data_IF_766467843662
#
_entry.id   IF_766467843662
#
_cell.length_a   1.000
_cell.length_b   1.000
_cell.length_c   1.000
_cell.angle_alpha   90.00
_cell.angle_beta   90.00
_cell.angle_gamma   90.00
#
_symmetry.space_group_name_H-M   'P 1'
#
loop_
_entity.id
_entity.type
_entity.pdbx_description
1 polymer ?
#
# COMPACT_ATOMS: atom_id res chain seq x y z
N UNK A 1 37.29 22.68 4.40
CA UNK A 1 36.47 23.65 3.18
C UNK A 1 35.53 22.34 2.49
N UNK A 2 34.69 22.24 2.22
CA UNK A 2 33.59 21.82 1.12
C UNK A 2 33.71 21.76 0.12
N UNK A 3 34.32 21.32 -1.27
CA UNK A 3 34.06 21.36 -2.43
C UNK A 3 32.41 21.20 -3.03
N UNK A 4 31.99 21.89 -3.63
CA UNK A 4 30.92 22.71 -4.09
C UNK A 4 30.16 21.94 -5.02
N UNK A 5 30.11 20.69 -5.19
CA UNK A 5 28.74 19.78 -5.59
C UNK A 5 27.23 19.78 -5.35
N UNK A 6 27.52 19.25 -3.78
CA UNK A 6 25.88 19.86 -3.48
C UNK A 6 25.39 18.61 -3.24
N UNK A 7 25.98 17.29 -3.50
CA UNK A 7 25.77 16.36 -3.43
C UNK A 7 26.76 14.63 -3.15
N UNK A 8 26.34 13.91 -2.17
CA UNK A 8 26.97 12.97 -1.33
C UNK A 8 27.85 12.40 -2.35
N UNK A 9 28.82 12.29 -3.32
CA UNK A 9 29.05 11.78 -4.08
C UNK A 9 29.58 9.96 -3.45
N UNK A 10 28.91 9.71 -4.11
CA UNK A 10 29.12 7.74 -3.65
C UNK A 10 30.63 7.25 -3.70
N UNK A 11 31.67 8.01 -4.18
CA UNK A 11 32.95 7.87 -4.06
C UNK A 11 33.51 9.03 -2.97
N UNK A 12 32.78 9.64 -1.97
CA UNK A 12 32.89 10.84 -1.39
C UNK A 12 33.44 9.49 0.12
N UNK A 13 35.07 9.60 0.89
CA UNK A 13 35.51 8.82 1.60
C UNK A 13 35.78 9.14 3.13
N UNK A 14 35.04 10.28 3.48
CA UNK A 14 34.98 11.35 4.10
C UNK A 14 34.11 10.74 5.20
N UNK A 15 33.08 10.21 4.93
CA UNK A 15 32.19 9.78 5.68
C UNK A 15 32.27 8.87 6.57
N UNK A 16 33.26 9.32 7.91
CA UNK A 16 32.94 8.82 9.38
C UNK A 16 31.61 8.30 9.90
N UNK A 17 31.44 7.36 10.92
CA UNK A 17 30.40 6.69 11.30
C UNK A 17 29.11 7.43 11.78
N UNK A 18 29.66 8.76 12.06
CA UNK A 18 28.77 9.73 13.22
C UNK A 18 27.82 10.53 12.14
N UNK A 19 27.10 10.34 11.11
CA UNK A 19 25.93 10.84 10.44
C UNK A 19 24.33 10.02 10.83
N UNK A 20 24.65 8.89 10.98
CA UNK A 20 23.05 8.03 10.86
C UNK A 20 21.90 8.54 9.90
N UNK A 21 22.88 9.04 8.73
CA UNK A 21 22.26 8.75 7.17
C UNK A 21 22.79 7.28 6.61
N UNK A 22 21.88 6.80 6.53
CA UNK A 22 21.66 5.49 6.15
C UNK A 22 21.32 6.07 4.22
N UNK A 23 23.02 5.64 3.73
CA UNK A 23 23.05 5.87 2.42
C UNK A 23 21.75 4.87 2.03
N UNK A 24 20.97 5.17 1.89
CA UNK A 24 20.22 4.73 0.50
C UNK A 24 20.23 4.21 -0.38
N UNK A 25 21.40 3.83 -0.32
CA UNK A 25 22.16 3.00 -1.90
C UNK A 25 21.37 2.27 -2.62
N UNK A 26 19.67 2.44 -2.41
CA UNK A 26 18.83 1.94 -3.96
C UNK A 26 19.38 2.45 -4.86
N UNK A 27 20.24 1.53 -5.54
CA UNK A 27 21.08 1.74 -6.71
C UNK A 27 20.59 2.88 -7.81
N UNK A 28 20.67 4.23 -7.79
CA UNK A 28 20.42 5.39 -8.56
C UNK A 28 21.43 5.31 -9.79
N UNK A 29 21.54 4.52 -10.45
CA UNK A 29 21.95 3.87 -12.22
C UNK A 29 20.91 3.79 -13.08
N UNK A 30 19.88 5.04 -12.86
CA UNK A 30 19.07 4.98 -14.00
C UNK A 30 19.05 6.60 -14.78
N UNK A 31 19.48 6.55 -15.61
CA UNK A 31 19.25 8.53 -16.42
C UNK A 31 17.66 8.75 -16.52
N UNK A 32 17.12 8.39 -16.49
CA UNK A 32 15.76 7.83 -16.51
C UNK A 32 14.79 8.99 -15.35
N UNK A 33 15.10 9.58 -14.58
CA UNK A 33 15.10 10.67 -13.12
C UNK A 33 15.09 12.30 -13.39
N UNK A 34 15.69 12.45 -14.39
CA UNK A 34 16.21 14.33 -15.10
C UNK A 34 14.76 14.82 -15.66
N UNK A 35 13.94 13.97 -15.81
CA UNK A 35 12.91 14.40 -16.92
C UNK A 35 11.44 15.11 -15.67
N UNK A 36 11.69 15.91 -14.42
CA UNK A 36 10.80 17.12 -14.34
C UNK A 36 9.62 16.56 -13.48
N UNK A 37 9.35 15.26 -13.61
CA UNK A 37 8.46 14.39 -13.15
C UNK A 37 8.52 14.18 -11.40
N UNK A 38 7.73 14.51 -10.64
CA UNK A 38 7.84 14.46 -9.24
C UNK A 38 7.46 12.40 -9.34
N UNK A 39 8.30 12.06 -9.61
CA UNK A 39 8.87 10.37 -9.69
C UNK A 39 8.96 10.02 -8.21
N UNK A 40 7.50 9.66 -7.62
CA UNK A 40 7.83 8.67 -6.40
C UNK A 40 8.37 7.63 -7.14
N UNK A 41 9.15 6.78 -6.55
CA UNK A 41 9.60 5.30 -6.78
C UNK A 41 8.14 4.27 -5.97
N UNK A 42 7.21 4.16 -6.84
CA UNK A 42 6.05 3.04 -6.17
C UNK A 42 6.49 2.35 -5.96
N UNK A 43 7.24 1.81 -4.62
CA UNK A 43 7.68 0.27 -3.61
C UNK A 43 6.29 -0.27 -3.31
N UNK A 44 5.80 -0.27 -4.31
CA UNK A 44 4.19 -0.80 -4.28
C UNK A 44 4.26 -2.62 -3.76
N UNK A 45 4.15 -2.25 -2.12
CA UNK A 45 3.35 -3.82 -1.41
C UNK A 45 4.45 -3.51 0.04
N UNK A 46 5.79 -2.26 0.13
CA UNK A 46 6.20 -2.49 1.42
C UNK A 46 5.12 -1.49 2.39
N UNK A 47 3.89 -2.05 3.26
CA UNK A 47 3.81 -1.04 4.58
C UNK A 47 4.53 -1.36 5.18
N UNK A 48 5.60 -0.41 5.92
CA UNK A 48 5.98 -0.94 6.92
C UNK A 48 5.33 -1.13 8.18
N UNK A 49 5.62 -2.46 8.90
CA UNK A 49 4.88 -3.20 9.70
C UNK A 49 5.58 -2.85 11.22
N UNK A 50 4.82 -1.73 12.23
CA UNK A 50 5.77 -1.73 13.23
C UNK A 50 6.18 -3.30 14.13
N UNK A 51 7.65 -2.92 14.44
CA UNK A 51 8.11 -3.79 15.21
C UNK A 51 8.72 -4.37 13.94
N UNK A 52 8.72 -4.45 12.52
CA UNK A 52 9.90 -5.04 11.76
C UNK A 52 11.21 -3.98 11.81
N UNK A 53 12.08 -4.75 12.71
CA UNK A 53 13.43 -4.09 12.21
C UNK A 53 14.84 -4.12 11.68
N UNK A 54 14.26 -5.47 11.30
CA UNK A 54 15.19 -6.43 10.07
C UNK A 54 14.72 -5.59 8.34
N UNK A 55 13.44 -5.38 8.39
CA UNK A 55 12.81 -5.05 6.95
C UNK A 55 13.04 -5.82 6.35
N UNK A 56 12.55 -7.08 6.92
CA UNK A 56 11.98 -8.07 5.80
C UNK A 56 10.62 -8.40 5.55
N UNK A 57 10.11 -7.42 6.00
CA UNK A 57 8.42 -7.50 6.19
C UNK A 57 7.43 -8.26 7.21
N UNK A 58 8.57 -9.30 8.11
CA UNK A 58 7.94 -10.35 8.91
C UNK A 58 8.27 -9.35 10.57
N UNK A 59 7.31 -9.52 11.72
CA UNK A 59 7.47 -8.98 12.87
C UNK A 59 8.33 -10.62 13.77
N UNK A 60 9.21 -10.87 14.06
CA UNK A 60 9.33 -12.09 14.37
C UNK A 60 10.64 -12.00 15.40
N UNK A 61 11.36 -13.12 15.90
CA UNK A 61 12.45 -12.99 17.01
C UNK A 61 13.86 -12.60 16.97
N UNK A 62 13.79 -12.33 15.04
CA UNK A 62 15.22 -11.65 14.13
C UNK A 62 14.85 -10.25 14.82
N UNK A 63 13.99 -9.80 14.84
CA UNK A 63 13.59 -8.23 15.09
C UNK A 63 13.23 -7.71 16.56
N UNK A 64 13.20 -8.77 17.37
CA UNK A 64 13.33 -8.93 18.97
C UNK A 64 14.76 -8.85 19.22
N UNK A 65 15.65 -9.62 18.84
CA UNK A 65 17.20 -9.72 18.81
C UNK A 65 17.61 -8.42 19.05
N UNK A 66 16.84 -7.40 17.40
CA UNK A 66 17.92 -6.30 16.94
C UNK A 66 17.43 -5.15 17.47
N UNK A 67 15.89 -5.58 18.17
CA UNK A 67 15.73 -4.39 19.65
C UNK A 67 16.70 -4.99 20.77
N UNK A 68 16.94 -5.78 21.12
CA UNK A 68 17.96 -6.19 22.34
C UNK A 68 19.01 -6.20 22.40
N UNK A 69 19.58 -5.78 20.97
CA UNK A 69 20.99 -5.77 20.51
C UNK A 69 20.81 -3.42 20.62
N UNK A 70 20.10 -3.50 20.51
CA UNK A 70 20.11 -1.77 20.98
C UNK A 70 19.22 -1.07 21.95
N UNK A 71 18.68 -2.25 23.12
CA UNK A 71 18.28 -1.63 24.34
C UNK A 71 19.09 -0.57 25.19
N UNK A 72 18.06 0.18 25.41
CA UNK A 72 19.03 1.39 26.13
C UNK A 72 19.64 2.74 24.72
N UNK A 73 19.72 2.50 23.73
CA UNK A 73 20.43 3.72 23.00
C UNK A 73 19.50 4.66 23.25
N UNK A 74 20.17 5.62 22.89
CA UNK A 74 19.87 7.44 22.84
C UNK A 74 20.35 8.15 21.87
N UNK A 75 19.65 8.85 21.35
CA UNK A 75 20.50 10.31 20.30
C UNK A 75 19.96 9.94 19.17
N UNK A 76 18.58 9.53 18.70
CA UNK A 76 17.77 9.58 17.86
C UNK A 76 18.20 7.90 16.80
N UNK A 77 18.67 6.99 17.89
CA UNK A 77 18.65 5.73 16.83
C UNK A 77 17.16 5.51 15.71
N UNK A 78 17.32 4.64 15.20
CA UNK A 78 16.47 4.74 13.87
C UNK A 78 15.36 3.32 13.93
N UNK A 79 14.81 3.38 13.33
CA UNK A 79 13.60 2.40 13.75
C UNK A 79 13.98 1.31 13.38
N UNK A 80 14.94 0.96 12.17
CA UNK A 80 15.52 -0.29 12.72
C UNK A 80 16.73 -0.46 13.82
N UNK A 81 17.01 -0.23 14.44
CA UNK A 81 17.63 0.30 15.66
C UNK A 81 16.72 -0.09 16.68
N UNK A 82 15.28 -0.56 16.41
CA UNK A 82 14.55 -0.59 17.45
C UNK A 82 13.63 0.71 18.21
N UNK A 83 13.63 1.63 17.84
CA UNK A 83 13.18 2.79 18.02
C UNK A 83 11.47 2.99 17.02
N UNK A 84 10.91 1.75 17.51
CA UNK A 84 9.61 1.99 17.04
C UNK A 84 8.37 3.06 17.21
N UNK A 85 8.76 3.95 17.94
CA UNK A 85 7.67 4.67 18.41
C UNK A 85 8.63 6.28 17.82
N UNK A 86 9.63 6.07 17.54
CA UNK A 86 10.48 7.59 16.91
C UNK A 86 10.86 8.80 17.59
N UNK A 87 10.11 8.35 19.60
CA UNK A 87 10.64 8.99 20.52
C UNK A 87 12.43 9.34 20.36
N UNK A 88 13.55 9.07 20.04
CA UNK A 88 14.81 9.03 20.56
C UNK A 88 15.44 8.03 21.14
N UNK A 89 14.61 7.13 22.09
CA UNK A 89 15.70 6.09 22.81
C UNK A 89 15.32 5.27 21.84
N UNK A 90 15.44 3.89 22.48
CA UNK A 90 15.12 2.41 22.40
C UNK A 90 14.49 1.98 23.80
N UNK A 91 14.09 1.52 23.93
CA UNK A 91 13.02 1.47 25.12
C UNK A 91 11.51 0.15 25.53
N UNK A 92 11.36 0.27 26.36
CA UNK A 92 10.49 -0.28 26.56
C UNK A 92 8.94 -0.37 25.73
N UNK A 93 8.76 0.65 25.50
CA UNK A 93 7.48 0.93 24.90
C UNK A 93 7.81 0.86 23.53
N UNK A 94 8.90 0.93 22.27
CA UNK A 94 9.11 -0.11 21.66
C UNK A 94 9.60 -1.39 21.61
N UNK A 95 9.38 -2.33 22.64
CA UNK A 95 9.28 -3.44 22.97
C UNK A 95 7.88 -3.86 22.81
N UNK A 96 7.39 -3.08 23.60
CA UNK A 96 5.30 -3.03 23.89
C UNK A 96 4.73 -3.02 22.30
N UNK A 97 5.38 -2.60 21.30
CA UNK A 97 5.54 -2.11 19.70
C UNK A 97 5.45 -3.06 19.32
N UNK A 98 6.68 -3.85 19.45
CA UNK A 98 6.81 -5.06 18.79
C UNK A 98 6.29 -6.70 19.31
N UNK A 99 5.75 -6.41 20.72
CA UNK A 99 4.94 -7.45 21.09
C UNK A 99 3.24 -7.09 20.48
N UNK A 100 3.04 -5.95 20.66
CA UNK A 100 1.46 -5.93 19.78
C UNK A 100 1.57 -6.85 17.72
N UNK A 101 2.82 -6.67 17.90
CA UNK A 101 2.61 -6.83 16.15
C UNK A 101 3.93 -8.12 15.86
N UNK A 102 4.15 -9.03 16.81
CA UNK A 102 4.79 -10.33 16.43
C UNK A 102 3.71 -11.45 15.76
N UNK A 103 4.40 -11.53 14.67
CA UNK A 103 3.08 -12.47 13.93
C UNK A 103 2.95 -12.01 12.87
N UNK A 104 2.70 -10.45 12.71
CA UNK A 104 1.95 -9.64 11.88
C UNK A 104 3.02 -9.56 10.25
N UNK A 105 2.08 -9.71 9.43
CA UNK A 105 2.44 -10.02 7.83
C UNK A 105 1.64 -8.92 7.19
N UNK A 106 2.31 -8.29 6.03
CA UNK A 106 1.54 -7.36 5.14
C UNK A 106 0.23 -8.33 4.77
N UNK A 107 -0.98 -7.00 5.02
CA UNK A 107 -1.97 -7.61 4.46
C UNK A 107 -2.03 -7.21 2.73
N UNK A 108 -2.12 -7.98 2.28
CA UNK A 108 -1.84 -8.43 0.56
C UNK A 108 -3.12 -7.51 -0.04
N UNK A 109 -3.10 -6.63 -0.18
CA UNK A 109 -4.65 -5.74 -0.88
C UNK A 109 -5.22 -6.83 -2.08
N UNK A 110 -6.30 -7.56 -1.26
CA UNK A 110 -7.20 -8.03 -2.34
C UNK A 110 -7.58 -7.11 -3.82
N UNK A 111 -7.58 -7.55 -4.43
CA UNK A 111 -7.35 -7.11 -5.89
C UNK A 111 -9.48 -7.16 -6.55
N UNK A 112 -10.21 -5.93 -6.00
CA UNK A 112 -11.67 -6.33 -6.42
C UNK A 112 -11.86 -7.24 -7.43
N UNK A 113 -12.41 -8.59 -6.93
CA UNK A 113 -12.38 -9.83 -8.14
C UNK A 113 -13.68 -9.43 -8.50
N UNK A 114 -14.47 -9.40 -9.64
CA UNK A 114 -15.39 -9.37 -10.48
C UNK A 114 -16.82 -9.06 -9.47
N UNK A 115 -16.94 -8.12 -8.26
CA UNK A 115 -17.87 -7.57 -7.81
C UNK A 115 -18.78 -6.97 -8.87
N UNK A 116 -18.32 -5.92 -9.01
CA UNK A 116 -18.16 -5.04 -10.34
C UNK A 116 -18.95 -5.59 -11.29
N UNK A 117 -18.27 -6.68 -11.98
CA UNK A 117 -18.60 -7.51 -12.98
C UNK A 117 -20.03 -8.06 -12.62
N UNK A 118 -20.01 -8.85 -11.90
CA UNK A 118 -21.40 -9.38 -11.35
C UNK A 118 -22.67 -8.25 -11.31
N UNK A 119 -22.47 -7.05 -10.75
CA UNK A 119 -23.32 -6.25 -10.37
C UNK A 119 -23.78 -5.78 -11.70
N UNK A 120 -22.90 -5.59 -12.73
CA UNK A 120 -23.18 -5.07 -14.33
C UNK A 120 -24.08 -6.56 -14.94
N UNK A 121 -23.78 -7.45 -14.64
CA UNK A 121 -24.37 -8.94 -15.27
C UNK A 121 -25.39 -8.92 -14.56
N UNK A 122 -25.80 -8.23 -12.92
CA UNK A 122 -26.86 -8.55 -12.57
C UNK A 122 -27.83 -7.33 -12.39
N UNK A 123 -27.43 -6.09 -13.56
CA UNK A 123 -28.22 -4.82 -13.70
C UNK A 123 -28.27 -5.09 -15.23
N UNK A 124 -27.94 -6.02 -16.04
CA UNK A 124 -28.40 -6.13 -17.62
C UNK A 124 -28.92 -7.46 -17.75
N UNK A 125 -29.12 -8.09 -16.44
CA UNK A 125 -30.14 -9.53 -16.50
C UNK A 125 -31.73 -8.78 -15.97
N UNK A 126 -31.19 -7.41 -15.24
CA UNK A 126 -32.69 -7.23 -14.81
C UNK A 126 -33.26 -6.27 -15.74
N UNK A 127 -32.54 -5.39 -16.49
CA UNK A 127 -33.48 -4.67 -17.97
C UNK A 127 -33.86 -5.50 -18.86
N UNK A 128 -33.19 -7.09 -19.16
CA UNK A 128 -33.69 -7.71 -20.24
C UNK A 128 -35.01 -8.31 -19.70
N UNK A 129 -35.57 -8.85 -18.14
CA UNK A 129 -36.72 -9.11 -17.81
C UNK A 129 -37.52 -7.87 -17.31
N UNK A 130 -37.01 -6.71 -17.50
CA UNK A 130 -37.91 -5.94 -17.15
C UNK A 130 -38.80 -5.61 -18.69
N UNK A 131 -38.22 -5.57 -19.53
CA UNK A 131 -38.34 -5.30 -21.14
C UNK A 131 -39.18 -6.59 -21.56
N UNK A 132 -39.41 -7.90 -20.76
CA UNK A 132 -39.91 -9.04 -21.51
C UNK A 132 -41.34 -8.69 -20.97
N UNK A 133 -41.27 -8.31 -19.83
CA UNK A 133 -42.60 -7.93 -18.92
C UNK A 133 -43.95 -6.88 -19.94
N UNK A 134 -42.96 -5.62 -20.41
CA UNK A 134 -43.97 -5.22 -20.69
C UNK A 134 -44.49 -5.11 -22.39
N UNK A 135 -44.35 -6.10 -22.91
CA UNK A 135 -44.35 -6.56 -24.15
C UNK A 135 -45.90 -7.50 -23.99
N UNK A 136 -45.93 -8.26 -23.18
CA UNK A 136 -47.35 -8.77 -22.81
C UNK A 136 -48.73 -8.65 -22.89
N UNK A 137 -48.80 -7.33 -22.90
CA UNK A 137 -50.31 -7.00 -22.86
C UNK A 137 -50.53 -6.42 -24.06
N UNK A 138 -50.14 -6.08 -25.36
CA UNK A 138 -50.94 -5.43 -26.26
C UNK A 138 -51.44 -6.26 -27.53
N UNK A 139 -52.67 -7.17 -27.29
CA UNK A 139 -53.59 -7.70 -28.33
C UNK A 139 -54.87 -6.78 -28.52
N UNK A 140 -54.73 -6.40 -29.41
CA UNK A 140 -55.84 -5.49 -29.70
C UNK A 140 -57.28 -6.19 -29.96
N UNK A 141 -58.25 -6.52 -28.91
CA UNK A 141 -59.20 -6.97 -29.18
C UNK A 141 -59.99 -6.73 -30.67
N UNK A 142 -60.66 -8.00 -31.11
CA UNK A 142 -61.09 -7.51 -32.71
C UNK A 142 -62.19 -6.32 -32.30
N UNK A 143 -61.77 -5.18 -33.77
CA UNK A 143 -62.82 -3.99 -33.73
C UNK A 143 -64.54 -4.50 -33.65
N UNK A 144 -65.29 -3.98 -32.89
CA UNK A 144 -66.61 -4.30 -33.28
C UNK A 144 -67.22 -4.27 -34.72
N UNK A 145 -67.82 -4.97 -35.58
CA UNK A 145 -68.05 -4.91 -36.61
C UNK A 145 -69.57 -4.05 -36.78
N UNK A 146 -69.89 -3.23 -36.63
CA UNK A 146 -71.14 -2.52 -37.17
C UNK A 146 -72.25 -3.29 -37.48
N UNK A 147 -73.03 -3.67 -36.95
CA UNK A 147 -74.17 -4.66 -37.12
C UNK A 147 -75.65 -3.15 -37.53
N UNK A 148 -75.54 -3.87 -39.11
CA UNK A 148 -76.57 -2.65 -39.97
C UNK A 148 -77.76 -3.11 -40.02
N UNK A 149 -78.84 -3.11 -39.08
CA UNK A 149 -80.07 -3.23 -39.48
C UNK A 149 -80.53 -2.89 -40.71
N UNK A 150 -81.34 -4.04 -41.07
CA UNK A 150 -82.27 -3.08 -42.24
C UNK A 150 -83.75 -2.66 -42.26
#
# INVERSE_FOLDING_TARGET
QIPKDGVNSLTDTDLLPESGVDNMVVGVNSPTNFAGAAGSVNLGGITPIPGDFTGDSVVDGADLTRWRTNFGATGAPSVAQGNADADGDVDGRDFLIWQRNVGATPIAAVPEPAAALLAAFAAIAAVIKARRASKGDGFPGPNPVPVRDA
#
